data_IF_475474390933
#
_entry.id   IF_475474390933
#
_cell.length_a   1.000
_cell.length_b   1.000
_cell.length_c   1.000
_cell.angle_alpha   90.00
_cell.angle_beta   90.00
_cell.angle_gamma   90.00
#
_symmetry.space_group_name_H-M   'P 1'
#
loop_
_entity.id
_entity.type
_entity.pdbx_description
1 polymer ?
#
# COMPACT_ATOMS: atom_id res chain seq x y z
N UNK A 1 3.83 -9.78 10.12
CA UNK A 1 3.10 -8.47 9.85
C UNK A 1 3.49 -7.43 11.01
N UNK A 2 3.72 -6.38 10.49
CA UNK A 2 3.92 -4.94 11.57
C UNK A 2 4.53 -5.50 13.09
N UNK A 3 5.31 -6.42 12.88
CA UNK A 3 5.72 -7.02 14.45
C UNK A 3 6.84 -6.00 15.23
N UNK A 4 7.27 -4.99 14.10
CA UNK A 4 8.69 -4.27 14.70
C UNK A 4 8.30 -3.11 14.67
N UNK A 5 6.83 -2.58 14.75
CA UNK A 5 6.24 -0.90 14.95
C UNK A 5 6.00 -0.89 16.50
N UNK A 6 5.63 -2.41 17.38
CA UNK A 6 5.41 -2.17 18.44
C UNK A 6 7.16 -1.88 19.54
N UNK A 7 8.19 -2.12 18.66
CA UNK A 7 9.68 -1.97 19.58
C UNK A 7 10.12 -0.30 18.96
N UNK A 8 10.06 0.28 18.16
CA UNK A 8 10.41 1.16 17.49
C UNK A 8 9.82 2.81 18.85
N UNK A 9 11.29 2.90 19.34
CA UNK A 9 10.93 4.39 20.41
C UNK A 9 10.60 5.53 19.32
N UNK A 10 9.75 6.07 19.90
CA UNK A 10 9.44 7.44 18.69
C UNK A 10 10.15 8.57 19.47
N UNK A 11 10.82 9.32 18.83
CA UNK A 11 12.00 9.99 19.18
C UNK A 11 11.37 11.84 18.95
N UNK A 12 10.43 11.79 18.32
CA UNK A 12 9.74 12.94 18.36
C UNK A 12 8.64 13.56 18.98
N UNK A 13 9.57 14.17 19.91
CA UNK A 13 9.00 14.77 21.31
C UNK A 13 8.92 16.12 22.23
N UNK A 14 8.25 16.63 22.45
CA UNK A 14 8.07 18.03 22.88
C UNK A 14 7.96 17.87 24.34
N UNK A 15 7.62 16.90 24.68
CA UNK A 15 7.23 16.30 26.18
C UNK A 15 7.88 14.52 26.46
N UNK A 16 8.83 14.91 27.82
CA UNK A 16 9.08 13.70 28.56
C UNK A 16 8.05 13.19 29.23
N UNK A 17 8.02 11.33 29.12
CA UNK A 17 6.94 10.86 29.74
C UNK A 17 7.94 10.07 30.89
N UNK A 18 7.35 9.74 32.12
CA UNK A 18 8.29 9.09 33.03
C UNK A 18 7.77 7.75 32.87
N UNK A 19 6.62 7.17 32.54
CA UNK A 19 6.86 5.86 31.55
C UNK A 19 5.58 5.52 30.48
N UNK A 20 5.42 4.43 30.41
CA UNK A 20 4.90 3.79 28.65
C UNK A 20 3.29 4.49 29.24
N UNK A 21 2.86 4.31 30.47
CA UNK A 21 1.19 4.66 30.46
C UNK A 21 1.18 5.60 30.70
N UNK A 22 1.83 6.78 31.26
CA UNK A 22 1.53 8.43 31.14
C UNK A 22 1.41 9.02 29.43
N UNK A 23 2.59 8.19 28.52
CA UNK A 23 2.41 8.03 27.35
C UNK A 23 1.33 8.19 26.66
N UNK A 24 0.90 6.50 26.77
CA UNK A 24 0.08 5.91 26.24
C UNK A 24 -1.86 7.22 27.11
N UNK A 25 -1.80 7.63 27.86
CA UNK A 25 -2.99 8.59 28.53
C UNK A 25 -3.20 9.42 27.59
N UNK A 26 -1.62 10.32 27.59
CA UNK A 26 -1.08 11.53 26.73
C UNK A 26 -2.03 11.68 25.27
N UNK A 27 -1.51 10.12 24.40
CA UNK A 27 -1.87 10.25 23.17
C UNK A 27 -3.56 9.68 22.93
N UNK A 28 -3.61 9.18 24.07
CA UNK A 28 -5.48 9.24 23.95
C UNK A 28 -6.33 10.37 24.06
N UNK A 29 -5.31 11.55 25.23
CA UNK A 29 -6.30 12.73 25.48
C UNK A 29 -6.19 13.29 24.25
N UNK A 30 -4.90 13.37 23.04
CA UNK A 30 -4.56 14.01 21.98
C UNK A 30 -5.45 13.62 21.08
N UNK A 31 -5.73 12.13 20.57
CA UNK A 31 -6.70 11.92 19.78
C UNK A 31 -8.16 12.00 19.99
N UNK A 32 -8.94 12.16 21.44
CA UNK A 32 -10.02 12.69 22.09
C UNK A 32 -10.59 13.92 21.62
N UNK A 33 -9.36 15.21 21.49
CA UNK A 33 -8.78 16.67 21.22
C UNK A 33 -9.49 16.45 20.00
N UNK A 34 -8.34 15.89 19.02
CA UNK A 34 -8.51 15.73 17.54
C UNK A 34 -9.84 15.61 16.86
N UNK A 35 -10.32 14.73 17.89
CA UNK A 35 -11.74 13.90 17.52
C UNK A 35 -12.69 15.24 17.68
N UNK A 36 -12.72 16.28 18.84
CA UNK A 36 -13.85 17.39 19.07
C UNK A 36 -13.19 18.16 18.30
N UNK A 37 -11.89 18.71 17.53
CA UNK A 37 -11.95 19.70 16.96
C UNK A 37 -12.44 19.08 15.15
N UNK A 38 -12.06 18.19 14.98
CA UNK A 38 -12.86 17.87 13.95
C UNK A 38 -13.61 17.84 13.31
N UNK A 39 -14.67 17.13 14.74
CA UNK A 39 -16.48 17.26 14.71
C UNK A 39 -16.93 18.61 14.47
N UNK A 40 -16.31 19.81 15.02
CA UNK A 40 -16.82 21.00 14.68
C UNK A 40 -16.23 21.32 12.87
N UNK A 41 -15.78 21.19 11.84
CA UNK A 41 -15.32 21.28 11.05
C UNK A 41 -16.45 20.56 9.80
N UNK A 42 -16.90 20.54 8.34
CA UNK A 42 -17.50 19.76 7.88
C UNK A 42 -16.81 18.42 7.60
N UNK A 43 -16.56 18.03 8.28
CA UNK A 43 -15.63 16.37 7.50
C UNK A 43 -16.37 15.33 8.02
N UNK A 44 -16.40 14.17 7.58
CA UNK A 44 -16.80 12.60 8.48
C UNK A 44 -15.78 12.04 8.52
N UNK A 45 -15.92 11.79 9.75
CA UNK A 45 -15.22 10.96 11.01
C UNK A 45 -15.50 9.40 10.79
N UNK A 46 -14.43 8.67 9.88
CA UNK A 46 -15.05 7.05 9.84
C UNK A 46 -14.19 6.58 10.58
N UNK A 47 -14.51 5.64 11.83
CA UNK A 47 -13.78 4.60 12.52
C UNK A 47 -14.91 2.95 12.43
N UNK A 48 -13.89 2.25 11.94
CA UNK A 48 -15.03 0.76 11.91
C UNK A 48 -13.80 -0.06 12.83
N UNK A 49 -14.68 -1.10 13.82
CA UNK A 49 -13.80 -1.87 14.68
C UNK A 49 -13.13 -3.28 14.06
N UNK A 50 -11.75 -3.31 14.17
CA UNK A 50 -10.69 -4.48 13.64
C UNK A 50 -10.89 -3.98 12.10
N UNK A 51 -11.02 -2.71 11.74
CA UNK A 51 -10.68 -2.75 9.93
C UNK A 51 -9.78 -1.84 10.32
N UNK A 52 -8.70 -1.59 9.41
CA UNK A 52 -7.65 -0.86 8.86
C UNK A 52 -8.11 0.33 7.92
N UNK A 53 -7.00 1.67 8.90
CA UNK A 53 -7.94 2.68 7.88
C UNK A 53 -7.72 2.73 6.08
N UNK A 54 -7.16 1.90 6.11
CA UNK A 54 -6.24 1.76 4.34
C UNK A 54 -7.60 1.39 3.90
N UNK A 55 -7.92 0.12 4.43
CA UNK A 55 -9.11 -0.98 3.80
C UNK A 55 -10.43 0.17 3.93
N UNK A 56 -10.84 0.55 4.59
CA UNK A 56 -12.00 1.68 4.58
C UNK A 56 -11.96 2.44 3.90
N UNK A 57 -10.80 3.43 3.76
CA UNK A 57 -10.47 4.31 2.50
C UNK A 57 -10.63 3.31 0.93
N UNK A 58 -10.26 2.22 0.71
CA UNK A 58 -10.17 1.97 0.17
C UNK A 58 -11.28 1.05 -0.90
N UNK A 59 -12.37 0.78 0.49
CA UNK A 59 -13.87 0.42 0.47
C UNK A 59 -14.77 1.57 0.29
N UNK A 60 -14.43 2.54 0.61
CA UNK A 60 -15.22 3.97 0.37
C UNK A 60 -15.16 4.11 -1.21
N UNK A 61 -13.36 4.46 -1.48
CA UNK A 61 -13.77 4.97 -3.11
C UNK A 61 -14.03 3.75 -3.69
N UNK A 62 -14.00 2.85 -4.27
CA UNK A 62 -14.41 0.93 -4.62
C UNK A 62 -15.46 1.28 -4.90
N UNK A 63 -16.20 0.88 -3.87
CA UNK A 63 -17.47 0.10 -3.21
C UNK A 63 -18.21 1.35 -2.95
N UNK A 64 -18.21 1.80 -2.22
CA UNK A 64 -18.84 2.84 -1.51
C UNK A 64 -19.54 4.05 -2.61
N UNK A 65 -18.43 4.61 -3.15
CA UNK A 65 -18.49 6.06 -3.77
C UNK A 65 -17.86 5.60 -4.80
N UNK A 66 -18.09 4.91 -5.74
CA UNK A 66 -17.79 4.29 -6.75
C UNK A 66 -17.68 5.84 -8.58
N UNK A 67 -19.04 6.24 -8.36
CA UNK A 67 -19.12 7.20 -9.31
C UNK A 67 -18.17 8.37 -8.75
N UNK A 68 -17.87 8.51 -7.81
CA UNK A 68 -17.24 10.19 -7.29
C UNK A 68 -15.98 10.01 -7.26
N UNK A 69 -15.29 11.05 -7.84
CA UNK A 69 -14.08 11.62 -7.86
C UNK A 69 -13.07 11.27 -6.32
N UNK A 70 -12.20 10.97 -6.45
CA UNK A 70 -11.40 10.62 -4.67
C UNK A 70 -9.83 11.01 -4.87
N UNK A 71 -9.86 11.85 -4.19
CA UNK A 71 -8.38 11.94 -3.54
C UNK A 71 -7.68 11.36 -2.14
N UNK A 72 -6.94 10.58 -2.24
CA UNK A 72 -6.37 9.84 -0.85
C UNK A 72 -5.44 10.70 -0.56
N UNK A 73 -5.04 10.75 0.56
CA UNK A 73 -4.18 11.87 0.79
C UNK A 73 -3.42 11.21 2.05
N UNK A 74 -2.59 10.44 1.46
CA UNK A 74 -1.47 9.64 2.11
C UNK A 74 -0.16 9.41 1.53
N UNK A 75 1.03 9.09 2.53
CA UNK A 75 2.46 8.88 2.27
C UNK A 75 2.75 7.17 2.08
N UNK A 76 1.76 6.64 2.37
CA UNK A 76 1.64 5.08 2.10
C UNK A 76 1.85 4.74 0.36
N UNK A 77 2.59 3.94 -0.10
CA UNK A 77 2.76 3.35 -1.23
C UNK A 77 1.49 2.69 -1.37
N UNK A 78 1.31 1.71 -0.79
CA UNK A 78 -0.18 0.87 -1.05
C UNK A 78 -1.39 1.60 -1.68
N UNK A 79 -1.22 2.72 -0.91
CA UNK A 79 -2.56 3.53 -1.72
C UNK A 79 -2.36 3.34 -3.40
N UNK A 80 -1.21 3.56 -4.09
CA UNK A 80 -0.87 3.56 -5.47
C UNK A 80 -1.62 2.36 -6.28
N UNK A 81 -1.39 1.30 -6.11
CA UNK A 81 -2.48 0.53 -6.31
C UNK A 81 -3.95 1.13 -6.71
N UNK A 82 -4.58 1.88 -6.09
CA UNK A 82 -6.15 1.87 -6.36
C UNK A 82 -6.11 3.40 -7.31
N UNK A 83 -4.85 4.14 -8.10
CA UNK A 83 -5.02 4.99 -8.23
C UNK A 83 -5.45 4.57 -10.19
N UNK A 84 -6.42 5.25 -10.81
CA UNK A 84 -7.31 5.01 -11.78
C UNK A 84 -7.64 6.42 -12.42
N UNK A 85 -8.83 6.20 -13.03
CA UNK A 85 -9.46 7.55 -14.07
C UNK A 85 -10.15 8.75 -12.81
N UNK A 86 -10.55 8.07 -11.73
CA UNK A 86 -11.57 8.41 -10.70
C UNK A 86 -10.95 8.48 -9.34
N UNK A 87 -9.68 7.58 -9.41
CA UNK A 87 -9.05 7.84 -7.84
C UNK A 87 -7.43 8.18 -8.01
N UNK A 88 -6.83 9.17 -7.22
CA UNK A 88 -5.65 10.31 -7.42
C UNK A 88 -5.25 9.93 -5.70
N UNK A 89 -4.40 9.60 -5.72
CA UNK A 89 -3.19 9.86 -4.77
C UNK A 89 -2.54 10.85 -4.55
N UNK A 90 -3.02 11.98 -3.28
CA UNK A 90 -2.10 12.85 -2.82
C UNK A 90 -0.94 12.46 -1.68
N UNK A 91 0.40 12.75 -2.36
CA UNK A 91 1.55 12.41 -1.34
C UNK A 91 2.09 13.89 -0.62
N UNK A 92 1.49 14.06 0.35
CA UNK A 92 2.18 15.48 1.59
C UNK A 92 3.18 15.46 1.93
N UNK A 93 4.63 14.43 1.88
CA UNK A 93 5.80 14.27 2.44
C UNK A 93 6.25 14.49 0.31
N UNK A 94 5.82 14.26 -0.58
CA UNK A 94 6.73 14.23 -1.80
C UNK A 94 5.94 15.81 -2.67
N UNK A 95 4.63 16.67 -2.20
CA UNK A 95 4.04 17.42 -2.71
C UNK A 95 3.64 16.60 -4.17
N UNK A 96 2.85 15.61 -4.21
CA UNK A 96 3.09 15.37 -5.26
C UNK A 96 1.63 13.98 -5.48
N UNK A 97 0.71 14.97 -6.78
CA UNK A 97 -0.38 13.80 -6.77
C UNK A 97 0.03 12.88 -7.63
N UNK A 98 -0.63 11.99 -7.45
CA UNK A 98 -0.45 10.37 -8.13
C UNK A 98 -1.35 10.20 -9.10
N UNK A 99 -1.62 10.26 -10.17
CA UNK A 99 -2.37 9.90 -11.52
C UNK A 99 -1.72 8.77 -12.25
N UNK A 100 -2.24 8.25 -13.30
CA UNK A 100 -2.01 6.99 -13.98
C UNK A 100 -1.00 7.10 -14.61
N UNK A 101 -0.69 8.64 -15.37
CA UNK A 101 0.04 8.91 -16.15
C UNK A 101 1.84 9.39 -15.46
N UNK A 102 1.34 10.67 -14.11
CA UNK A 102 2.49 10.67 -13.48
C UNK A 102 3.21 9.26 -12.73
N UNK A 103 2.11 8.45 -12.40
CA UNK A 103 2.87 7.03 -11.80
C UNK A 103 3.59 6.17 -12.59
N UNK A 104 3.22 6.40 -13.70
CA UNK A 104 3.69 5.93 -14.70
C UNK A 104 5.31 6.14 -15.61
N UNK A 105 4.88 7.80 -15.16
CA UNK A 105 6.35 8.64 -15.48
C UNK A 105 7.41 8.23 -13.92
N UNK A 106 7.04 7.98 -12.94
CA UNK A 106 7.71 7.93 -12.00
C UNK A 106 8.23 6.43 -11.66
N UNK A 107 7.44 5.29 -12.00
CA UNK A 107 7.70 3.88 -11.76
C UNK A 107 8.17 3.07 -13.16
N UNK A 108 7.33 3.53 -14.27
CA UNK A 108 7.38 3.07 -15.37
C UNK A 108 6.51 2.25 -15.53
N UNK A 109 5.52 1.66 -14.67
CA UNK A 109 4.68 0.41 -14.17
C UNK A 109 3.51 0.96 -14.56
N UNK A 110 2.45 0.52 -14.96
CA UNK A 110 1.48 0.86 -15.14
C UNK A 110 0.69 0.93 -14.07
N UNK A 111 -0.72 1.93 -13.59
CA UNK A 111 -1.67 1.77 -12.47
C UNK A 111 -2.20 0.17 -12.46
N UNK A 112 -2.65 -0.31 -13.25
CA UNK A 112 -3.29 -1.16 -13.09
C UNK A 112 -2.57 -2.60 -12.55
N UNK A 113 -1.06 -2.78 -13.31
CA UNK A 113 0.24 -3.45 -12.60
C UNK A 113 0.86 -3.05 -11.33
N UNK A 114 0.71 -1.97 -10.51
CA UNK A 114 1.08 -1.59 -9.45
C UNK A 114 1.22 -2.49 -8.09
N UNK A 115 0.15 -3.06 -7.77
CA UNK A 115 -0.07 -4.29 -6.76
C UNK A 115 1.19 -5.60 -7.37
N UNK A 116 1.06 -5.86 -8.55
CA UNK A 116 1.60 -7.12 -8.85
C UNK A 116 3.29 -6.28 -8.92
N UNK A 117 3.51 -5.20 -9.37
CA UNK A 117 4.99 -5.03 -9.01
C UNK A 117 5.04 -4.94 -7.41
N UNK A 118 4.35 -4.03 -6.72
CA UNK A 118 4.39 -4.50 -5.31
C UNK A 118 4.69 -5.54 -4.45
N UNK A 119 4.06 -6.73 -4.90
CA UNK A 119 3.95 -8.09 -4.49
C UNK A 119 5.92 -8.52 -4.46
N UNK A 120 6.10 -7.98 -5.77
CA UNK A 120 7.68 -8.49 -6.20
C UNK A 120 8.68 -7.73 -5.34
N UNK A 121 8.48 -6.42 -5.23
CA UNK A 121 9.62 -5.88 -3.83
C UNK A 121 9.50 -6.20 -2.84
N UNK A 122 8.14 -6.32 -2.09
CA UNK A 122 7.48 -6.28 -0.48
C UNK A 122 7.57 -5.01 0.04
N UNK A 123 7.35 -5.22 0.96
CA UNK A 123 7.63 -3.73 1.99
C UNK A 123 7.69 -3.94 3.12
N UNK A 124 9.51 -3.28 3.16
CA UNK A 124 10.56 -3.17 4.36
C UNK A 124 9.75 -2.86 6.17
N UNK A 125 8.41 -1.75 5.37
CA UNK A 125 8.25 -0.48 6.92
C UNK A 125 6.91 -2.12 7.35
N UNK A 126 6.27 -2.42 6.40
CA UNK A 126 5.21 -3.42 7.45
C UNK A 126 5.87 -5.14 7.36
N UNK A 127 7.70 -5.12 7.03
CA UNK A 127 8.23 -6.59 7.20
C UNK A 127 7.74 -7.48 6.41
N UNK A 128 7.25 -6.85 5.18
CA UNK A 128 6.68 -7.59 4.26
C UNK A 128 7.53 -8.28 2.94
N UNK A 129 8.04 -9.47 3.16
CA UNK A 129 9.40 -9.53 2.04
C UNK A 129 9.33 -9.80 0.65
N UNK A 130 9.65 -9.35 -0.29
CA UNK A 130 9.77 -9.34 -1.48
C UNK A 130 10.41 -10.70 -2.17
N UNK A 131 10.36 -10.68 -3.25
CA UNK A 131 11.52 -11.83 -3.98
C UNK A 131 12.91 -11.48 -4.20
N UNK A 132 13.75 -12.05 -3.72
CA UNK A 132 14.99 -11.54 -3.77
C UNK A 132 15.60 -11.50 -5.26
N UNK A 133 16.34 -10.09 -5.15
CA UNK A 133 16.68 -9.83 -6.56
C UNK A 133 16.34 -8.64 -7.08
N UNK A 134 14.83 -8.37 -6.63
CA UNK A 134 13.47 -7.83 -7.86
C UNK A 134 13.12 -6.50 -7.12
N UNK A 135 13.57 -5.47 -7.12
CA UNK A 135 13.48 -4.04 -6.99
C UNK A 135 12.52 -3.51 -7.86
N UNK A 136 12.49 -2.34 -8.93
CA UNK A 136 11.87 -1.51 -9.51
C UNK A 136 12.51 -1.89 -10.95
N UNK A 137 13.82 -1.46 -10.98
CA UNK A 137 14.31 -1.84 -12.03
C UNK A 137 14.83 -3.44 -12.68
N UNK A 138 14.30 -4.25 -11.94
CA UNK A 138 14.58 -5.94 -11.98
C UNK A 138 13.51 -6.23 -12.62
N UNK A 139 12.38 -5.62 -12.04
CA UNK A 139 10.92 -5.99 -12.44
C UNK A 139 10.55 -5.42 -14.23
N UNK A 140 11.09 -4.08 -13.56
CA UNK A 140 10.72 -3.24 -14.98
C UNK A 140 11.30 -4.23 -16.47
N UNK A 141 13.02 -4.87 -16.41
CA UNK A 141 13.45 -5.51 -17.06
C UNK A 141 13.39 -7.03 -17.51
N UNK A 142 12.63 -7.40 -16.30
CA UNK A 142 12.16 -8.64 -16.26
C UNK A 142 10.83 -9.44 -16.65
N UNK A 143 10.06 -8.38 -16.16
CA UNK A 143 8.53 -8.29 -16.46
C UNK A 143 8.07 -7.25 -17.24
N UNK A 144 8.40 -6.86 -18.70
CA UNK A 144 7.54 -6.02 -19.58
C UNK A 144 6.45 -5.85 -19.35
N UNK A 145 5.63 -6.86 -19.40
CA UNK A 145 4.44 -6.95 -19.11
C UNK A 145 3.86 -5.74 -18.26
N UNK A 146 4.31 -5.73 -17.19
CA UNK A 146 4.03 -4.65 -16.04
C UNK A 146 4.05 -3.10 -16.24
N UNK A 147 4.55 -2.51 -17.72
CA UNK A 147 4.48 -1.47 -18.29
C UNK A 147 3.23 -1.42 -18.89
N UNK A 148 2.36 -2.58 -19.68
CA UNK A 148 1.31 -2.35 -20.32
C UNK A 148 0.12 -2.11 -19.77
N UNK A 149 -0.39 -1.17 -20.41
CA UNK A 149 -1.92 -0.53 -18.99
C UNK A 149 -2.82 -1.13 -19.63
N UNK A 150 -2.38 -1.81 -20.65
CA UNK A 150 -3.85 -2.69 -21.77
C UNK A 150 -3.73 -4.25 -21.10
N UNK A 151 -2.27 -4.58 -19.78
CA UNK A 151 -2.64 -6.01 -19.22
C UNK A 151 -2.56 -5.82 -18.13
N UNK A 152 -3.59 -6.56 -17.28
CA UNK A 152 -3.46 -7.12 -15.85
C UNK A 152 -2.96 -7.81 -15.36
N UNK A 153 -1.59 -7.82 -14.84
CA UNK A 153 -0.46 -8.51 -14.85
C UNK A 153 -1.00 -9.52 -14.11
N UNK A 154 -1.30 -10.67 -13.32
CA UNK A 154 -1.55 -12.02 -12.11
C UNK A 154 -0.10 -12.16 -11.97
N UNK A 155 -0.57 -13.10 -10.67
CA UNK A 155 0.78 -13.78 -9.98
C UNK A 155 1.14 -15.08 -11.33
N UNK A 156 -0.18 -15.30 -11.82
CA UNK A 156 -0.04 -16.73 -12.68
C UNK A 156 0.92 -16.79 -13.90
N UNK A 157 0.49 -14.81 -14.27
CA UNK A 157 1.43 -14.80 -15.86
C UNK A 157 2.50 -13.99 -15.41
N UNK A 158 2.70 -13.63 -13.67
CA UNK A 158 4.99 -14.08 -13.41
C UNK A 158 5.43 -14.79 -13.36
N UNK A 159 4.70 -16.34 -12.73
CA UNK A 159 5.32 -17.64 -12.52
C UNK A 159 5.47 -18.19 -14.10
N UNK A 160 4.10 -18.25 -15.26
CA UNK A 160 4.40 -18.51 -16.74
C UNK A 160 6.08 -17.84 -17.07
N UNK A 161 5.97 -16.45 -16.98
CA UNK A 161 6.84 -15.68 -17.48
C UNK A 161 8.46 -16.41 -16.85
N UNK A 162 8.25 -16.71 -15.65
CA UNK A 162 9.46 -17.28 -14.62
C UNK A 162 9.63 -18.55 -15.07
N UNK A 163 8.98 -19.45 -15.11
CA UNK A 163 9.12 -20.87 -16.00
C UNK A 163 9.85 -21.00 -17.30
N UNK A 164 9.30 -20.17 -18.12
CA UNK A 164 9.72 -20.17 -19.78
C UNK A 164 11.07 -19.33 -19.65
N UNK A 165 11.33 -19.34 -18.72
CA UNK A 165 12.69 -18.47 -18.73
C UNK A 165 13.85 -18.93 -17.07
N UNK A 166 13.41 -20.14 -16.68
CA UNK A 166 14.01 -21.19 -16.20
C UNK A 166 15.41 -21.08 -16.23
N UNK A 167 16.19 -21.37 -15.00
CA UNK A 167 17.78 -21.34 -15.65
C UNK A 167 18.22 -19.60 -14.88
N UNK A 168 17.41 -18.80 -15.18
CA UNK A 168 18.08 -17.28 -14.77
C UNK A 168 17.79 -17.03 -13.34
N UNK A 169 18.91 -17.12 -12.69
CA UNK A 169 18.29 -16.90 -10.99
C UNK A 169 17.30 -15.79 -10.33
N UNK A 170 16.81 -14.90 -11.57
CA UNK A 170 15.85 -14.00 -10.85
C UNK A 170 14.36 -14.37 -11.38
N UNK A 171 14.38 -15.54 -12.43
CA UNK A 171 13.18 -16.02 -12.73
C UNK A 171 13.11 -17.18 -11.84
N UNK A 172 14.39 -18.03 -11.16
CA UNK A 172 14.41 -19.15 -10.41
C UNK A 172 13.70 -18.75 -8.84
N UNK A 173 14.16 -17.63 -8.29
CA UNK A 173 13.45 -17.16 -7.18
C UNK A 173 12.32 -16.84 -7.29
N UNK A 174 11.29 -15.73 -8.44
CA UNK A 174 9.91 -15.62 -8.67
C UNK A 174 9.37 -17.04 -8.60
N UNK A 175 9.75 -18.39 -9.17
CA UNK A 175 8.94 -19.52 -8.96
C UNK A 175 9.50 -20.30 -7.45
N UNK A 176 10.42 -20.27 -6.77
CA UNK A 176 10.67 -20.39 -5.59
C UNK A 176 9.74 -19.57 -4.10
N UNK A 177 9.17 -18.08 -4.80
CA UNK A 177 8.44 -17.77 -4.02
C UNK A 177 7.09 -17.13 -4.27
N UNK A 178 6.54 -18.52 -5.10
CA UNK A 178 4.87 -18.59 -5.39
C UNK A 178 4.29 -18.23 -4.07
N UNK A 179 4.21 -19.21 -2.85
CA UNK A 179 3.39 -18.96 -1.83
C UNK A 179 3.87 -17.67 -1.01
N UNK A 180 4.81 -16.96 -0.99
CA UNK A 180 5.04 -15.70 -0.43
C UNK A 180 4.62 -14.40 -1.60
N UNK A 181 4.60 -14.86 -3.03
CA UNK A 181 3.70 -13.80 -3.39
C UNK A 181 2.38 -13.95 -3.23
N UNK A 182 1.74 -15.08 -3.26
CA UNK A 182 0.00 -15.15 -2.55
C UNK A 182 -0.05 -14.38 -1.31
N UNK A 183 0.81 -14.90 -0.44
CA UNK A 183 0.93 -14.30 0.90
C UNK A 183 0.60 -12.64 0.84
N UNK A 184 1.76 -12.18 0.29
CA UNK A 184 2.23 -10.78 -0.09
C UNK A 184 0.58 -10.38 -0.89
N UNK A 185 0.04 -10.85 -1.45
CA UNK A 185 -1.46 -10.29 -2.16
C UNK A 185 -2.05 -10.25 -1.55
N UNK A 186 -2.76 -11.31 -0.49
CA UNK A 186 -3.32 -11.45 1.17
C UNK A 186 -3.12 -9.68 1.96
N UNK A 187 -2.04 -9.75 2.06
CA UNK A 187 -1.70 -8.41 3.01
C UNK A 187 -1.52 -7.35 2.32
N UNK A 188 -1.82 -7.05 1.21
CA UNK A 188 -1.40 -5.89 0.51
C UNK A 188 -2.35 -5.05 -0.37
N UNK A 189 -2.83 -6.34 -0.52
CA UNK A 189 -4.23 -6.11 -1.90
C UNK A 189 -5.06 -4.66 -1.25
N UNK A 190 -5.96 -4.07 -1.99
CA UNK A 190 -6.77 -3.22 -0.86
C UNK A 190 -8.22 -3.20 -2.33
N UNK A 191 -8.27 -4.33 -3.39
CA UNK A 191 -9.41 -4.26 -4.23
C UNK A 191 -10.33 -5.32 -3.53
N UNK A 192 -10.28 -6.12 -3.00
CA UNK A 192 -11.50 -6.80 -2.17
C UNK A 192 -10.93 -6.66 -0.74
N UNK A 193 -11.78 -5.64 -0.11
CA UNK A 193 -11.88 -5.28 0.96
C UNK A 193 -13.50 -5.67 1.97
N UNK A 194 -13.11 -6.67 2.40
CA UNK A 194 -14.75 -6.97 3.45
C UNK A 194 -14.60 -6.40 4.52
N UNK A 195 -15.29 -5.61 4.35
CA UNK A 195 -15.73 -4.65 6.31
C UNK A 195 -16.89 -5.15 6.39
N UNK A 196 -17.64 -6.04 6.16
CA UNK A 196 -18.81 -6.66 6.83
C UNK A 196 -18.91 -8.19 7.85
N UNK A 197 -17.58 -7.09 9.19
CA UNK A 197 -17.46 -7.53 10.04
C UNK A 197 -18.27 -8.17 10.85
#
# INVERSE_FOLDING_TARGET
YKAQRKTKIRLNRSDSFENLDDERQSMMMQLSRTAEYLETLPVTIISVDNIEADDAMAYIAKQLLPESNHVIMSTDKDFLQLVNDKISVWSPTKKKLYKPDNLKEEYEISANNFLTYRLLEGDKSDNIPGVMGVGLKTAIKRFPQLLDENVDVSIGDLLKTASDNKGIKIYDNVTNSEDKLRLNYKLMQLDEVDISG
#
